data_IF_557962248208
#
_entry.id   IF_557962248208
#
_cell.length_a   1.000
_cell.length_b   1.000
_cell.length_c   1.000
_cell.angle_alpha   90.00
_cell.angle_beta   90.00
_cell.angle_gamma   90.00
#
_symmetry.space_group_name_H-M   'P 1'
#
loop_
_entity.id
_entity.type
_entity.pdbx_description
1 polymer ?
#
# COMPACT_ATOMS: atom_id res chain seq x y z
N UNK A 1 -22.98 0.15 -31.01
CA UNK A 1 -23.36 -0.28 -29.27
C UNK A 1 -22.01 0.68 -28.23
N UNK A 2 -22.33 1.27 -27.50
CA UNK A 2 -20.94 2.01 -26.43
C UNK A 2 -20.55 1.08 -25.40
N UNK A 3 -19.66 0.29 -25.62
CA UNK A 3 -18.86 -0.29 -24.28
C UNK A 3 -19.01 0.31 -23.08
N UNK A 4 -19.53 -0.23 -21.92
CA UNK A 4 -19.72 0.02 -20.81
C UNK A 4 -19.62 -0.50 -19.66
N UNK A 5 -19.02 0.30 -18.57
CA UNK A 5 -18.15 -0.49 -17.60
C UNK A 5 -19.52 -1.07 -16.57
N UNK A 6 -19.21 -2.78 -16.50
CA UNK A 6 -19.93 -3.53 -15.46
C UNK A 6 -19.15 -3.57 -14.18
N UNK A 7 -19.25 -3.20 -13.21
CA UNK A 7 -18.89 -3.88 -11.73
C UNK A 7 -19.42 -4.61 -10.99
N UNK A 8 -18.95 -5.94 -11.14
CA UNK A 8 -19.60 -7.08 -10.31
C UNK A 8 -18.91 -7.34 -8.64
N UNK A 9 -20.00 -6.81 -7.73
CA UNK A 9 -19.63 -6.36 -6.50
C UNK A 9 -19.89 -7.62 -5.61
N UNK A 10 -19.39 -7.98 -4.95
CA UNK A 10 -19.76 -9.01 -3.95
C UNK A 10 -20.34 -8.35 -2.86
N UNK A 11 -21.89 -9.73 -2.67
CA UNK A 11 -22.51 -9.43 -0.86
C UNK A 11 -22.02 -9.57 -0.18
N UNK A 12 -20.73 -8.95 0.52
CA UNK A 12 -20.43 -8.96 1.87
C UNK A 12 -21.23 -8.89 3.06
N UNK A 13 -21.30 -9.39 3.90
CA UNK A 13 -22.28 -9.27 5.02
C UNK A 13 -21.69 -8.08 5.86
N UNK A 14 -19.86 -7.30 5.73
CA UNK A 14 -19.69 -6.80 6.54
C UNK A 14 -19.18 -5.34 5.26
N UNK A 15 -20.21 -4.88 5.10
CA UNK A 15 -20.01 -3.29 4.87
C UNK A 15 -19.37 -2.11 5.74
N UNK A 16 -19.01 -2.75 6.75
CA UNK A 16 -18.76 -2.86 8.22
C UNK A 16 -17.16 -2.45 8.29
N UNK A 17 -16.09 -2.60 7.35
CA UNK A 17 -14.94 -2.08 7.73
C UNK A 17 -14.92 -0.32 7.52
N UNK A 18 -14.67 0.64 8.88
CA UNK A 18 -14.78 1.92 8.16
C UNK A 18 -13.61 2.77 7.15
N UNK A 19 -13.24 2.06 6.44
CA UNK A 19 -12.08 2.65 5.74
C UNK A 19 -11.76 2.28 4.26
N UNK A 20 -12.97 1.68 3.44
CA UNK A 20 -12.72 1.36 1.91
C UNK A 20 -14.45 1.59 1.18
N UNK A 21 -15.29 1.71 2.17
CA UNK A 21 -16.60 2.02 1.70
C UNK A 21 -16.98 2.83 0.81
N UNK A 22 -16.46 2.87 -0.73
CA UNK A 22 -17.29 3.79 -1.22
C UNK A 22 -18.33 3.72 -1.35
N UNK A 23 -18.83 4.53 -1.17
CA UNK A 23 -20.85 4.64 -1.42
C UNK A 23 -21.30 4.25 -2.70
N UNK A 24 -22.09 3.26 -3.09
CA UNK A 24 -22.58 2.90 -4.28
C UNK A 24 -23.24 4.23 -5.59
N UNK A 25 -23.40 5.58 -5.05
CA UNK A 25 -24.13 6.29 -5.68
C UNK A 25 -22.68 6.72 -6.36
N UNK A 26 -21.39 7.16 -5.94
CA UNK A 26 -20.27 7.42 -6.44
C UNK A 26 -19.95 6.59 -7.67
N UNK A 27 -20.12 5.39 -7.48
CA UNK A 27 -19.78 4.12 -8.95
C UNK A 27 -20.53 4.29 -10.22
N UNK A 28 -22.26 4.59 -9.64
CA UNK A 28 -23.26 4.66 -10.58
C UNK A 28 -23.05 6.67 -11.24
N UNK A 29 -22.54 6.95 -10.55
CA UNK A 29 -21.81 8.63 -10.83
C UNK A 29 -21.13 8.27 -11.98
N UNK A 30 -20.32 7.29 -11.42
CA UNK A 30 -19.10 7.18 -12.46
C UNK A 30 -19.36 6.55 -13.71
N UNK A 31 -21.00 6.38 -14.03
CA UNK A 31 -21.21 5.39 -15.39
C UNK A 31 -21.35 4.15 -15.55
N UNK A 32 -20.64 3.76 -14.23
CA UNK A 32 -20.56 2.20 -14.18
C UNK A 32 -21.88 1.42 -13.26
N UNK A 33 -22.84 -0.13 -14.32
CA UNK A 33 -23.42 -0.72 -14.19
C UNK A 33 -22.96 -1.41 -12.69
N UNK A 34 -23.25 -1.50 -11.58
CA UNK A 34 -22.67 -1.98 -10.47
C UNK A 34 -23.80 -3.20 -10.37
N UNK A 35 -23.59 -4.12 -10.53
CA UNK A 35 -24.28 -5.63 -10.01
C UNK A 35 -23.60 -6.85 -9.37
N UNK A 36 -24.77 -6.85 -7.87
CA UNK A 36 -24.38 -7.92 -6.68
C UNK A 36 -24.91 -8.91 -6.87
N UNK A 37 -23.76 -9.51 -6.51
CA UNK A 37 -23.95 -11.25 -6.32
C UNK A 37 -23.17 -11.65 -5.46
N UNK A 38 -24.40 -13.42 -5.19
CA UNK A 38 -23.79 -13.70 -3.92
C UNK A 38 -22.70 -14.61 -4.00
N UNK A 39 -21.88 -14.70 -2.70
CA UNK A 39 -20.42 -14.92 -3.81
C UNK A 39 -20.31 -16.38 -3.43
N UNK A 40 -19.68 -16.94 -4.37
CA UNK A 40 -19.69 -18.52 -4.40
C UNK A 40 -18.51 -18.88 -3.61
N UNK A 41 -19.16 -20.17 -2.68
CA UNK A 41 -18.27 -21.11 -2.12
C UNK A 41 -17.37 -21.23 -2.34
N UNK A 42 -16.06 -20.90 -2.11
CA UNK A 42 -14.93 -21.89 -2.66
C UNK A 42 -14.96 -23.05 -2.11
N UNK A 43 -14.84 -24.12 -2.94
CA UNK A 43 -14.24 -25.58 -2.31
C UNK A 43 -13.11 -25.99 -1.96
N UNK A 44 -12.23 -25.33 -2.65
CA UNK A 44 -10.65 -25.41 -1.83
C UNK A 44 -10.05 -24.66 -0.76
N UNK A 45 -11.18 -23.85 0.09
CA UNK A 45 -10.65 -23.55 1.10
C UNK A 45 -10.05 -24.11 2.28
N UNK A 46 -10.11 -25.62 2.19
CA UNK A 46 -9.81 -26.62 3.09
C UNK A 46 -8.28 -26.99 2.52
N UNK A 47 -8.19 -26.40 1.41
CA UNK A 47 -6.44 -27.13 0.63
C UNK A 47 -5.35 -26.81 1.91
N UNK A 48 -4.12 -27.78 1.93
CA UNK A 48 -3.08 -27.07 2.98
C UNK A 48 -2.50 -26.21 2.34
N UNK A 49 -2.23 -25.49 1.18
CA UNK A 49 -1.50 -24.22 0.62
C UNK A 49 -2.62 -23.19 0.46
N UNK A 50 -3.64 -23.14 1.05
CA UNK A 50 -4.99 -22.33 0.93
C UNK A 50 -4.35 -21.11 1.43
N UNK A 51 -4.42 -19.53 0.27
CA UNK A 51 -4.15 -18.44 1.12
C UNK A 51 -5.54 -18.18 1.13
N UNK A 52 -6.14 -17.36 2.59
CA UNK A 52 -7.32 -17.02 2.84
C UNK A 52 -7.37 -15.73 1.71
N UNK A 53 -7.03 -15.01 1.13
CA UNK A 53 -6.97 -14.02 0.10
C UNK A 53 -7.70 -14.51 -1.34
N UNK A 54 -7.52 -15.60 -1.34
CA UNK A 54 -8.38 -16.33 -2.49
C UNK A 54 -9.69 -16.99 -2.50
N UNK A 55 -10.80 -16.74 -0.80
CA UNK A 55 -12.15 -17.22 -0.62
C UNK A 55 -13.17 -16.44 -1.24
N UNK A 56 -12.73 -15.79 -2.20
CA UNK A 56 -13.42 -14.64 -3.13
C UNK A 56 -13.64 -14.68 -4.33
N UNK A 57 -12.21 -15.48 -4.61
CA UNK A 57 -11.62 -14.84 -6.40
C UNK A 57 -12.42 -15.90 -7.26
N UNK A 58 -13.22 -16.53 -6.77
CA UNK A 58 -14.09 -17.03 -7.63
C UNK A 58 -15.40 -16.68 -8.31
N UNK A 59 -15.79 -15.82 -7.91
CA UNK A 59 -16.65 -14.75 -7.98
C UNK A 59 -16.43 -13.94 -9.25
N UNK A 60 -15.47 -14.12 -9.98
CA UNK A 60 -14.89 -13.63 -11.40
C UNK A 60 -15.74 -14.45 -12.49
N UNK A 61 -16.29 -15.61 -12.06
CA UNK A 61 -17.11 -16.81 -12.89
C UNK A 61 -18.13 -15.64 -13.26
N UNK A 62 -18.94 -15.37 -12.55
CA UNK A 62 -20.09 -14.25 -12.74
C UNK A 62 -20.23 -13.42 -13.98
N UNK A 63 -18.96 -13.25 -14.51
CA UNK A 63 -18.91 -12.73 -15.85
C UNK A 63 -19.16 -13.32 -17.12
N UNK A 64 -19.05 -14.68 -16.91
CA UNK A 64 -20.03 -15.36 -18.10
C UNK A 64 -21.62 -15.29 -17.66
N UNK A 65 -21.98 -14.81 -16.52
CA UNK A 65 -23.30 -14.54 -16.20
C UNK A 65 -23.96 -13.68 -16.87
N UNK A 66 -23.16 -12.72 -17.67
CA UNK A 66 -23.58 -10.95 -17.99
C UNK A 66 -24.26 -11.35 -19.72
N UNK A 67 -25.22 -12.47 -19.72
CA UNK A 67 -25.85 -12.28 -20.96
C UNK A 67 -26.36 -11.77 -21.82
N UNK A 68 -26.41 -10.42 -20.94
CA UNK A 68 -26.78 -9.15 -21.82
C UNK A 68 -25.59 -8.33 -22.65
N UNK A 69 -24.74 -8.85 -22.94
CA UNK A 69 -23.45 -8.22 -23.44
C UNK A 69 -23.10 -8.98 -24.60
N UNK A 70 -22.96 -9.36 -25.62
CA UNK A 70 -22.19 -9.78 -26.60
C UNK A 70 -20.53 -9.68 -25.92
N UNK A 71 -19.80 -9.34 -25.83
CA UNK A 71 -18.24 -9.56 -25.31
C UNK A 71 -18.02 -8.63 -24.01
N UNK A 72 -17.37 -9.51 -23.30
CA UNK A 72 -16.89 -8.51 -22.41
C UNK A 72 -15.40 -8.60 -21.92
N UNK A 73 -15.02 -7.49 -21.43
CA UNK A 73 -13.78 -7.42 -21.24
C UNK A 73 -13.24 -7.71 -19.68
N UNK A 74 -12.79 -8.68 -19.01
CA UNK A 74 -12.70 -9.10 -17.39
C UNK A 74 -11.09 -8.36 -17.30
N UNK A 75 -11.50 -7.39 -16.31
CA UNK A 75 -10.12 -6.65 -15.41
C UNK A 75 -10.03 -7.04 -14.24
N UNK A 76 -8.87 -7.16 -13.77
CA UNK A 76 -8.32 -6.80 -12.29
C UNK A 76 -8.51 -5.36 -12.12
N UNK A 77 -8.69 -4.81 -10.89
CA UNK A 77 -8.74 -3.89 -10.28
C UNK A 77 -7.59 -3.07 -10.90
N UNK A 78 -6.31 -4.06 -10.35
CA UNK A 78 -4.67 -3.77 -10.44
C UNK A 78 -4.26 -3.87 -12.06
N UNK A 79 -4.84 -3.41 -13.08
CA UNK A 79 -4.76 -2.69 -14.49
C UNK A 79 -4.69 -1.60 -14.29
N UNK A 80 -4.02 -0.62 -15.63
CA UNK A 80 -3.91 -0.23 -16.04
C UNK A 80 -3.84 0.27 -17.48
N UNK A 81 -4.51 1.24 -18.13
CA UNK A 81 -4.78 1.72 -19.65
C UNK A 81 -3.71 2.40 -20.26
N UNK A 82 -2.98 2.15 -20.91
CA UNK A 82 -1.95 3.23 -21.37
C UNK A 82 -2.85 4.23 -22.68
N UNK A 83 -3.48 3.08 -23.21
CA UNK A 83 -4.44 3.66 -24.38
C UNK A 83 -5.54 3.06 -24.60
N UNK A 84 -6.38 3.17 -25.79
CA UNK A 84 -7.52 2.49 -25.99
C UNK A 84 -7.77 1.16 -25.95
N UNK A 85 -8.28 0.27 -25.79
CA UNK A 85 -8.16 -0.94 -26.76
C UNK A 85 -9.18 -1.56 -26.77
N UNK A 86 -10.14 -0.97 -27.92
CA UNK A 86 -11.56 -1.35 -28.08
C UNK A 86 -11.67 -2.54 -28.65
N UNK A 87 -10.58 -2.90 -30.24
CA UNK A 87 -9.93 -4.01 -30.49
C UNK A 87 -10.63 -4.83 -29.76
N UNK A 88 -10.25 -4.85 -28.13
CA UNK A 88 -10.20 -6.38 -27.40
C UNK A 88 -11.70 -7.31 -27.89
N UNK A 89 -12.59 -6.08 -27.93
CA UNK A 89 -14.46 -6.40 -27.94
C UNK A 89 -14.61 -7.26 -29.26
N UNK A 90 -12.99 -7.27 -30.47
CA UNK A 90 -13.07 -8.34 -31.48
C UNK A 90 -12.87 -9.68 -31.22
N UNK A 91 -12.58 -10.31 -29.93
CA UNK A 91 -12.38 -11.40 -30.42
C UNK A 91 -13.22 -12.46 -29.57
N UNK A 92 -13.03 -13.52 -30.17
CA UNK A 92 -14.22 -14.84 -30.04
C UNK A 92 -14.36 -15.33 -28.04
N UNK A 93 -14.82 -16.62 -28.26
CA UNK A 93 -15.40 -16.99 -26.99
C UNK A 93 -14.54 -16.99 -25.78
N UNK A 94 -13.45 -17.09 -26.17
CA UNK A 94 -12.15 -16.69 -24.52
C UNK A 94 -10.88 -16.34 -25.09
N UNK A 95 -10.45 -15.10 -24.80
CA UNK A 95 -8.94 -14.86 -24.75
C UNK A 95 -8.14 -14.76 -24.12
N UNK A 96 -7.57 -14.44 -23.75
CA UNK A 96 -6.37 -14.45 -22.64
C UNK A 96 -4.74 -14.28 -22.90
N UNK A 97 -4.07 -13.27 -22.00
CA UNK A 97 -2.73 -13.01 -21.92
C UNK A 97 -1.97 -14.21 -21.58
N UNK A 98 -0.87 -14.37 -22.35
CA UNK A 98 0.18 -15.66 -21.75
C UNK A 98 1.03 -15.15 -20.87
N UNK A 99 0.90 -15.37 -19.74
CA UNK A 99 2.45 -14.59 -18.58
C UNK A 99 3.81 -15.70 -18.37
N UNK A 100 3.56 -16.98 -18.96
CA UNK A 100 4.74 -17.97 -19.30
C UNK A 100 4.35 -18.58 -20.58
N UNK A 101 4.98 -19.32 -21.18
CA UNK A 101 4.39 -20.44 -22.18
C UNK A 101 3.20 -21.37 -22.10
N UNK A 102 3.21 -21.76 -20.82
CA UNK A 102 2.14 -22.70 -20.87
C UNK A 102 0.81 -21.81 -19.73
N UNK A 103 1.16 -20.70 -18.88
CA UNK A 103 0.06 -20.72 -18.43
C UNK A 103 -0.28 -19.21 -18.49
N UNK A 104 -1.86 -19.14 -18.47
CA UNK A 104 -2.41 -17.32 -19.19
C UNK A 104 -2.74 -16.75 -17.90
N UNK A 105 -3.16 -16.38 -17.84
CA UNK A 105 -3.02 -15.23 -16.78
C UNK A 105 -4.35 -14.53 -16.54
N UNK A 106 -5.25 -14.55 -15.33
CA UNK A 106 -7.10 -13.89 -15.35
C UNK A 106 -7.40 -12.55 -15.22
N UNK A 107 -6.13 -12.18 -14.86
CA UNK A 107 -6.29 -10.36 -14.58
C UNK A 107 -6.69 -9.74 -15.59
N UNK A 108 -6.34 -10.11 -17.09
CA UNK A 108 -7.33 -9.53 -18.15
C UNK A 108 -7.65 -10.70 -18.98
N UNK A 109 -8.39 -10.83 -19.68
CA UNK A 109 -9.43 -12.02 -20.62
C UNK A 109 -10.65 -10.93 -21.07
N UNK A 110 -10.46 -11.75 -22.25
CA UNK A 110 -11.93 -11.51 -23.19
C UNK A 110 -12.83 -12.70 -23.07
N UNK A 111 -14.33 -12.84 -22.96
CA UNK A 111 -15.17 -14.01 -22.84
C UNK A 111 -16.64 -13.32 -23.77
N UNK A 112 -16.86 -14.59 -24.10
CA UNK A 112 -18.52 -14.06 -24.40
C UNK A 112 -18.94 -14.74 -23.34
N UNK A 113 -20.24 -13.85 -22.62
CA UNK A 113 -21.01 -14.60 -21.48
C UNK A 113 -22.12 -15.55 -22.36
N UNK A 114 -21.85 -16.54 -21.79
CA UNK A 114 -22.94 -17.87 -21.77
C UNK A 114 -23.22 -18.08 -20.64
N UNK A 115 -25.02 -18.49 -19.65
CA UNK A 115 -25.49 -19.04 -19.39
C UNK A 115 -24.69 -20.32 -18.98
N UNK A 116 -25.09 -21.25 -19.97
CA UNK A 116 -24.27 -22.72 -20.13
C UNK A 116 -23.11 -22.82 -19.66
N UNK A 117 -22.53 -22.13 -19.79
CA UNK A 117 -20.60 -21.80 -19.75
C UNK A 117 -20.85 -22.12 -18.02
N UNK A 118 -21.53 -20.70 -17.46
CA UNK A 118 -21.61 -20.35 -16.33
C UNK A 118 -21.87 -21.55 -15.05
N UNK A 119 -23.28 -22.23 -15.79
CA UNK A 119 -23.41 -23.01 -14.79
C UNK A 119 -22.68 -24.65 -14.91
N UNK A 120 -22.32 -24.72 -16.22
CA UNK A 120 -20.67 -25.72 -15.90
C UNK A 120 -20.38 -25.75 -15.52
N UNK A 121 -19.21 -24.38 -15.21
CA UNK A 121 -18.64 -23.99 -14.36
C UNK A 121 -18.68 -24.31 -13.09
N UNK A 122 -20.07 -23.74 -12.17
CA UNK A 122 -20.19 -24.22 -11.09
C UNK A 122 -20.61 -25.54 -10.57
N UNK A 123 -21.13 -25.87 -12.23
CA UNK A 123 -20.65 -27.72 -11.46
C UNK A 123 -19.71 -28.36 -11.68
N UNK A 124 -18.66 -27.73 -12.23
CA UNK A 124 -17.00 -28.62 -12.36
C UNK A 124 -16.70 -28.06 -10.84
N UNK A 125 -16.61 -26.66 -9.89
CA UNK A 125 -16.75 -26.56 -8.67
C UNK A 125 -16.95 -27.43 -7.56
N UNK A 126 -18.71 -27.53 -8.10
CA UNK A 126 -19.20 -28.43 -6.61
C UNK A 126 -18.89 -29.99 -7.14
N UNK A 127 -18.67 -30.25 -8.33
CA UNK A 127 -17.93 -31.90 -8.30
C UNK A 127 -16.53 -31.78 -7.85
N UNK A 128 -15.77 -30.96 -7.56
CA UNK A 128 -14.62 -31.12 -7.10
C UNK A 128 -13.58 -31.06 -8.15
N UNK A 129 -13.91 -30.70 -9.74
CA UNK A 129 -12.87 -30.34 -10.01
C UNK A 129 -11.26 -30.26 -9.71
N UNK A 130 -10.08 -30.21 -10.08
CA UNK A 130 -8.68 -30.17 -9.51
C UNK A 130 -8.35 -28.53 -10.01
N UNK A 131 -7.92 -27.87 -8.77
CA UNK A 131 -7.66 -26.62 -8.90
C UNK A 131 -6.38 -26.33 -8.09
N UNK A 132 -5.08 -26.55 -8.67
CA UNK A 132 -3.70 -26.15 -7.29
C UNK A 132 -3.48 -24.66 -7.20
N UNK A 133 -4.21 -23.97 -7.11
CA UNK A 133 -3.92 -22.52 -6.49
C UNK A 133 -5.11 -22.36 -5.55
N UNK A 134 -6.51 -23.25 -6.06
CA UNK A 134 -7.20 -22.83 -5.48
C UNK A 134 -8.01 -21.63 -5.45
N UNK A 135 -7.76 -20.63 -6.38
CA UNK A 135 -8.56 -19.42 -6.69
C UNK A 135 -9.05 -19.56 -8.62
N UNK A 136 -9.32 -18.55 -8.77
CA UNK A 136 -9.66 -18.55 -10.43
C UNK A 136 -8.86 -18.94 -11.58
N UNK A 137 -7.56 -18.21 -11.11
CA UNK A 137 -6.60 -18.29 -12.09
C UNK A 137 -6.28 -20.12 -12.99
N UNK A 138 -6.17 -20.75 -11.60
CA UNK A 138 -5.75 -22.28 -11.65
C UNK A 138 -7.56 -22.79 -12.05
N UNK A 139 -8.38 -22.54 -11.72
CA UNK A 139 -9.81 -23.08 -12.08
C UNK A 139 -10.15 -22.86 -13.57
N UNK A 140 -10.20 -21.67 -13.83
CA UNK A 140 -10.20 -20.68 -15.31
C UNK A 140 -8.94 -21.44 -16.50
N UNK A 141 -8.05 -21.59 -16.07
CA UNK A 141 -6.42 -21.91 -16.52
C UNK A 141 -6.75 -23.78 -16.89
N UNK A 142 -7.35 -24.65 -15.98
CA UNK A 142 -7.97 -25.95 -15.92
C UNK A 142 -9.25 -26.48 -16.61
N UNK A 143 -10.13 -25.19 -17.05
CA UNK A 143 -11.33 -25.02 -17.66
C UNK A 143 -11.02 -25.00 -19.27
N UNK A 144 -9.92 -24.14 -19.53
CA UNK A 144 -9.77 -23.70 -20.68
C UNK A 144 -8.06 -24.23 -21.28
N UNK A 145 -7.90 -25.65 -21.18
CA UNK A 145 -6.95 -25.82 -21.19
C UNK A 145 -6.06 -25.99 -23.00
N UNK A 146 -7.54 -25.78 -23.49
CA UNK A 146 -6.71 -25.76 -24.99
C UNK A 146 -5.90 -24.29 -25.41
N UNK A 147 -6.44 -23.54 -24.98
CA UNK A 147 -5.84 -22.19 -24.81
C UNK A 147 -4.71 -21.67 -25.08
N UNK A 148 -3.93 -22.85 -24.55
CA UNK A 148 -2.13 -23.04 -25.40
C UNK A 148 -2.33 -23.08 -27.22
N UNK A 149 -3.14 -23.75 -27.51
CA UNK A 149 -3.01 -24.57 -28.97
C UNK A 149 -3.39 -23.44 -29.63
N UNK A 150 -4.21 -22.50 -29.51
CA UNK A 150 -4.89 -21.42 -30.14
C UNK A 150 -4.19 -20.64 -31.09
N UNK A 151 -4.82 -20.13 -31.68
CA UNK A 151 -4.15 -19.17 -32.72
C UNK A 151 -3.80 -17.58 -31.65
N UNK A 152 -2.81 -16.76 -32.12
CA UNK A 152 -2.65 -15.58 -32.09
C UNK A 152 -3.78 -14.53 -32.30
N UNK A 153 -4.35 -13.96 -31.40
CA UNK A 153 -5.53 -12.69 -31.59
C UNK A 153 -4.95 -11.74 -32.43
N UNK A 154 -5.08 -11.61 -33.42
CA UNK A 154 -5.00 -10.10 -34.57
C UNK A 154 -6.78 -9.35 -34.76
N UNK A 155 -6.63 -8.56 -34.37
CA UNK A 155 -8.26 -7.78 -35.21
C UNK A 155 -8.17 -7.14 -36.42
N UNK A 156 -9.48 -7.97 -36.48
CA UNK A 156 -10.06 -7.99 -37.94
C UNK A 156 -10.35 -5.93 -38.54
N UNK A 157 -9.92 -6.02 -40.08
CA UNK A 157 -9.55 -4.46 -40.12
C UNK A 157 -10.92 -3.85 -40.50
N UNK A 158 -11.99 -5.27 -40.59
CA UNK A 158 -13.42 -4.72 -41.21
C UNK A 158 -14.21 -4.04 -40.06
N UNK A 159 -13.73 -4.66 -38.10
CA UNK A 159 -14.42 -4.54 -37.08
C UNK A 159 -15.27 -5.37 -36.92
N UNK A 160 -15.46 -6.41 -37.96
CA UNK A 160 -15.98 -7.78 -37.20
C UNK A 160 -15.40 -8.97 -36.09
N UNK A 161 -16.35 -9.10 -35.25
CA UNK A 161 -16.09 -10.41 -33.79
C UNK A 161 -15.92 -11.20 -35.12
N UNK A 162 -14.20 -12.23 -34.30
CA UNK A 162 -14.18 -13.27 -34.68
C UNK A 162 -14.59 -14.20 -33.55
N UNK A 163 -14.93 -15.79 -34.37
CA UNK A 163 -15.22 -17.09 -33.59
C UNK A 163 -14.33 -18.01 -33.03
N UNK A 164 -14.50 -18.73 -32.42
CA UNK A 164 -13.25 -19.24 -31.39
C UNK A 164 -12.08 -18.96 -30.40
N UNK A 165 -11.50 -19.01 -29.59
CA UNK A 165 -10.38 -18.90 -28.80
C UNK A 165 -8.80 -18.44 -28.90
N UNK A 166 -8.54 -17.55 -28.14
CA UNK A 166 -7.38 -16.69 -28.95
C UNK A 166 -6.74 -16.86 -27.67
N UNK A 167 -4.62 -16.28 -28.22
CA UNK A 167 -3.70 -16.19 -27.76
C UNK A 167 -3.86 -14.43 -27.49
N UNK A 168 -4.06 -13.78 -26.57
CA UNK A 168 -4.04 -12.50 -26.52
C UNK A 168 -2.34 -11.90 -26.17
N UNK A 169 -1.40 -11.20 -27.65
CA UNK A 169 0.16 -11.00 -27.31
C UNK A 169 0.03 -10.09 -25.95
N UNK A 170 1.44 -10.26 -25.33
CA UNK A 170 1.88 -9.54 -24.13
C UNK A 170 1.49 -8.44 -24.16
N UNK A 171 1.45 -7.18 -24.92
CA UNK A 171 0.80 -6.33 -24.58
C UNK A 171 0.08 -5.54 -23.81
N UNK A 172 -0.90 -6.47 -24.19
CA UNK A 172 -2.31 -6.77 -23.86
C UNK A 172 -2.29 -6.86 -22.03
N UNK A 173 -1.23 -7.18 -21.43
CA UNK A 173 -1.15 -7.43 -20.35
C UNK A 173 0.28 -7.65 -19.66
N UNK A 174 0.94 -6.21 -19.56
CA UNK A 174 2.30 -6.38 -19.32
C UNK A 174 2.74 -5.85 -17.93
N UNK A 175 3.29 -7.51 -17.50
CA UNK A 175 2.88 -7.62 -16.19
C UNK A 175 4.52 -6.31 -15.61
N UNK A 176 4.16 -5.50 -14.22
CA UNK A 176 5.13 -4.35 -13.82
C UNK A 176 6.19 -5.38 -13.50
N UNK A 177 6.43 -6.49 -13.03
CA UNK A 177 8.02 -7.15 -12.56
C UNK A 177 8.93 -6.83 -13.80
N UNK A 178 7.89 -7.18 -14.89
CA UNK A 178 9.16 -7.51 -16.12
C UNK A 178 9.81 -5.86 -16.37
N UNK A 179 9.14 -4.82 -16.11
CA UNK A 179 9.80 -3.27 -15.72
C UNK A 179 10.78 -3.37 -14.51
N UNK A 180 10.28 -3.60 -13.50
CA UNK A 180 11.39 -3.46 -12.54
C UNK A 180 12.74 -4.66 -12.21
N UNK A 181 13.37 -5.46 -12.69
CA UNK A 181 14.40 -5.63 -13.17
C UNK A 181 15.17 -5.50 -14.58
N UNK A 182 14.62 -4.20 -15.43
CA UNK A 182 14.99 -3.73 -16.22
C UNK A 182 15.16 -1.85 -15.78
N UNK A 183 14.27 -1.85 -15.24
CA UNK A 183 13.83 -0.54 -15.56
C UNK A 183 13.22 0.47 -16.71
N UNK A 184 12.84 -0.56 -17.61
CA UNK A 184 12.55 -0.06 -18.72
C UNK A 184 11.15 -1.24 -19.53
N UNK A 185 10.37 -0.51 -19.97
CA UNK A 185 9.60 -1.58 -21.16
C UNK A 185 10.43 -2.21 -22.02
N UNK A 186 10.16 -3.79 -22.34
CA UNK A 186 10.92 -4.31 -23.49
C UNK A 186 9.99 -5.50 -23.77
N UNK A 187 8.60 -5.09 -24.12
CA UNK A 187 7.57 -6.11 -24.39
C UNK A 187 8.10 -6.96 -25.96
N UNK A 188 8.13 -8.20 -26.28
CA UNK A 188 8.54 -8.32 -27.61
C UNK A 188 7.74 -8.11 -28.70
N UNK A 189 6.18 -8.27 -28.18
CA UNK A 189 5.08 -8.49 -29.19
C UNK A 189 3.73 -7.37 -28.55
N UNK A 190 2.95 -7.53 -29.85
CA UNK A 190 1.82 -6.48 -29.21
C UNK A 190 1.23 -5.22 -28.81
N UNK A 191 0.49 -4.01 -29.08
CA UNK A 191 0.37 -2.62 -28.66
C UNK A 191 0.61 -2.94 -27.21
N UNK A 192 1.44 -2.27 -26.46
CA UNK A 192 1.99 -2.00 -25.26
C UNK A 192 1.36 -0.71 -24.46
N UNK A 193 -0.14 -1.69 -24.32
CA UNK A 193 -1.77 -1.11 -23.88
C UNK A 193 -1.96 -1.47 -22.27
N UNK A 194 -1.57 -2.24 -22.00
CA UNK A 194 -2.20 -2.11 -20.64
C UNK A 194 -1.23 -2.92 -19.43
N UNK A 195 -1.02 -2.58 -18.43
CA UNK A 195 -0.02 -2.84 -16.80
C UNK A 195 -0.98 -3.57 -16.07
N UNK A 196 -0.40 -4.75 -15.38
CA UNK A 196 -0.45 -5.27 -14.69
C UNK A 196 0.23 -5.01 -13.50
N UNK A 197 -0.48 -4.84 -12.15
CA UNK A 197 0.44 -4.58 -10.90
C UNK A 197 0.08 -6.17 -10.25
N UNK A 198 0.82 -6.88 -10.26
CA UNK A 198 0.50 -8.23 -9.95
C UNK A 198 1.24 -8.56 -8.21
N UNK A 199 1.66 -7.20 -7.66
CA UNK A 199 2.16 -7.30 -6.58
C UNK A 199 1.91 -7.59 -5.20
N UNK A 200 2.99 -7.46 -3.86
CA UNK A 200 2.32 -7.46 -2.90
C UNK A 200 1.09 -6.26 -2.63
N UNK A 201 0.26 -6.95 -1.65
CA UNK A 201 -0.89 -5.85 -1.18
C UNK A 201 -0.52 -4.19 -0.73
N UNK A 202 0.47 -4.48 -0.43
CA UNK A 202 0.91 -3.03 0.44
C UNK A 202 2.23 -2.28 -0.42
N UNK A 203 2.21 -2.89 -1.97
CA UNK A 203 2.84 -2.02 -2.68
C UNK A 203 2.25 -1.44 -4.26
N UNK A 204 1.08 -1.80 -4.00
CA UNK A 204 0.04 -1.45 -5.21
C UNK A 204 0.38 -0.12 -5.32
N UNK A 205 -0.04 0.43 -6.93
CA UNK A 205 0.28 1.45 -7.61
C UNK A 205 -0.52 3.22 -6.90
N UNK A 206 -1.43 2.45 -5.87
CA UNK A 206 -2.39 4.00 -5.62
C UNK A 206 -1.96 4.46 -4.35
N UNK A 207 -0.79 3.47 -3.67
CA UNK A 207 -0.07 4.05 -2.28
C UNK A 207 0.32 5.31 -2.59
N UNK A 208 0.13 6.17 -1.98
CA UNK A 208 1.86 7.12 -2.08
C UNK A 208 2.99 7.04 -1.68
N UNK A 209 3.35 6.05 -0.68
CA UNK A 209 4.50 5.08 -0.22
C UNK A 209 5.45 4.37 -1.18
N UNK A 210 4.25 3.94 -2.01
CA UNK A 210 4.93 2.47 -3.32
C UNK A 210 5.94 3.16 -4.20
N UNK A 211 5.62 4.73 -4.48
CA UNK A 211 6.50 5.37 -5.12
C UNK A 211 7.90 5.91 -4.14
N UNK A 212 8.79 5.77 -4.22
CA UNK A 212 9.78 5.23 -5.62
C UNK A 212 10.31 3.76 -5.39
N UNK A 213 9.77 3.33 -4.05
CA UNK A 213 10.39 1.68 -4.03
C UNK A 213 9.86 1.08 -5.79
N UNK A 214 8.40 1.71 -6.11
CA UNK A 214 7.89 0.74 -7.59
C UNK A 214 7.75 1.76 -7.81
N UNK A 215 9.04 1.76 -9.13
CA UNK A 215 8.35 3.47 -9.67
C UNK A 215 7.40 3.40 -10.70
N UNK A 216 6.73 2.51 -11.29
CA UNK A 216 5.68 2.61 -12.12
C UNK A 216 4.10 3.24 -11.17
N UNK A 217 4.50 3.00 -10.41
CA UNK A 217 3.49 3.77 -9.28
C UNK A 217 3.34 5.23 -9.44
N UNK A 218 4.10 5.83 -10.41
CA UNK A 218 4.11 7.26 -10.44
C UNK A 218 2.88 7.48 -11.83
N UNK A 219 3.04 6.19 -13.10
CA UNK A 219 1.97 6.34 -13.95
C UNK A 219 0.92 5.98 -13.80
N UNK A 220 0.73 5.42 -12.78
CA UNK A 220 -0.94 5.43 -11.79
C UNK A 220 -1.59 6.79 -11.55
N UNK A 221 -0.81 7.37 -10.66
CA UNK A 221 -1.06 8.62 -10.23
C UNK A 221 -0.71 9.79 -11.19
N UNK A 222 -0.08 9.99 -12.31
CA UNK A 222 -0.21 10.43 -13.35
C UNK A 222 -1.47 10.20 -14.25
N UNK A 223 -1.58 8.85 -14.25
CA UNK A 223 -3.49 8.55 -14.98
C UNK A 223 -4.48 8.93 -14.55
N UNK A 224 -4.32 8.63 -12.87
CA UNK A 224 -5.66 9.49 -12.10
C UNK A 224 -5.33 10.79 -11.96
N UNK A 225 -4.06 11.88 -12.17
CA UNK A 225 -4.35 13.41 -11.96
C UNK A 225 -5.22 13.65 -13.40
N UNK A 226 -4.88 12.82 -14.38
CA UNK A 226 -5.49 13.38 -15.68
C UNK A 226 -7.17 13.17 -15.45
N UNK A 227 -7.59 11.77 -14.86
CA UNK A 227 -9.09 11.44 -15.21
C UNK A 227 -9.55 11.84 -14.22
N UNK A 228 -9.50 11.59 -12.87
CA UNK A 228 -9.91 11.73 -11.44
C UNK A 228 -9.82 12.66 -10.56
N UNK A 229 -8.48 13.30 -10.69
CA UNK A 229 -7.88 13.96 -9.97
C UNK A 229 -7.99 13.47 -8.16
N UNK A 230 -7.18 14.65 -7.33
CA UNK A 230 -7.33 14.59 -5.97
C UNK A 230 -7.64 15.23 -5.44
N UNK A 231 -9.44 15.66 -5.73
CA UNK A 231 -10.18 16.69 -5.15
C UNK A 231 -10.61 16.46 -4.08
N UNK A 232 -10.90 14.89 -3.87
CA UNK A 232 -11.51 14.18 -2.38
C UNK A 232 -10.73 14.43 -1.49
N UNK A 233 -9.38 14.23 -1.94
CA UNK A 233 -8.47 13.94 -0.26
C UNK A 233 -8.13 15.39 -0.31
N UNK A 234 -8.23 16.38 -1.13
CA UNK A 234 -7.92 17.87 -1.01
C UNK A 234 -8.38 18.55 0.78
N UNK A 235 -9.38 18.73 1.25
CA UNK A 235 -9.79 19.46 2.38
C UNK A 235 -8.97 18.44 3.73
N UNK A 236 -8.59 16.72 3.66
CA UNK A 236 -7.65 16.16 4.50
C UNK A 236 -6.47 16.59 4.25
N UNK A 237 -6.22 16.88 3.41
CA UNK A 237 -4.39 17.37 3.33
C UNK A 237 -4.21 18.47 3.88
N UNK A 238 -5.42 19.57 3.29
CA UNK A 238 -5.23 21.02 4.02
C UNK A 238 -5.07 20.95 5.74
N UNK A 239 -6.41 20.05 6.29
CA UNK A 239 -6.42 20.17 7.66
C UNK A 239 -5.65 19.97 8.26
N UNK A 240 -4.60 18.30 7.87
CA UNK A 240 -3.55 18.10 8.54
C UNK A 240 -2.36 18.93 8.39
N UNK A 241 -2.40 19.71 7.12
CA UNK A 241 -1.11 20.16 7.12
C UNK A 241 -0.86 21.46 8.42
N UNK A 242 -2.38 22.34 8.37
CA UNK A 242 -2.92 22.97 9.28
C UNK A 242 -2.76 22.40 10.91
N UNK A 243 -2.83 20.93 11.36
CA UNK A 243 -2.23 20.66 12.30
C UNK A 243 -1.03 20.66 12.52
N UNK A 244 -0.84 19.91 11.47
CA UNK A 244 1.18 19.77 11.74
C UNK A 244 1.75 21.14 11.79
N UNK A 245 1.46 22.17 11.18
CA UNK A 245 2.29 23.36 11.06
C UNK A 245 1.68 24.05 12.63
N UNK A 246 0.63 23.27 13.33
CA UNK A 246 0.40 24.46 14.81
C UNK A 246 0.62 23.87 15.53
N UNK A 247 1.11 22.53 15.55
CA UNK A 247 2.00 21.70 16.41
C UNK A 247 3.75 22.21 16.23
N UNK A 248 3.87 22.36 15.39
CA UNK A 248 5.08 22.94 15.04
C UNK A 248 5.37 24.23 16.11
N UNK A 249 4.77 24.99 15.25
CA UNK A 249 4.48 26.84 15.96
C UNK A 249 4.32 26.58 17.69
N UNK A 250 3.54 25.94 18.37
CA UNK A 250 3.21 25.59 19.74
C UNK A 250 4.48 25.04 20.36
N UNK A 251 4.70 23.85 19.37
CA UNK A 251 6.08 23.30 20.21
C UNK A 251 7.76 24.17 20.15
N UNK A 252 7.81 25.21 19.30
CA UNK A 252 8.41 26.03 19.11
C UNK A 252 8.15 27.39 20.19
N UNK A 253 7.45 27.49 20.50
CA UNK A 253 6.94 28.58 21.50
C UNK A 253 6.65 28.07 22.71
N UNK A 254 6.08 26.28 23.19
CA UNK A 254 5.94 26.01 24.77
C UNK A 254 7.55 25.95 25.26
N UNK A 255 8.07 26.35 26.38
CA UNK A 255 8.71 26.51 26.93
C UNK A 255 8.71 24.95 27.10
N UNK A 256 10.41 24.37 27.41
CA UNK A 256 10.18 22.50 27.23
C UNK A 256 10.10 22.77 28.75
N UNK A 257 9.60 21.84 28.78
CA UNK A 257 8.41 21.43 30.63
C UNK A 257 8.92 19.64 30.68
N UNK A 258 9.61 19.54 31.83
CA UNK A 258 9.21 18.19 32.24
C UNK A 258 8.28 18.26 33.05
N UNK A 259 7.40 17.51 33.03
CA UNK A 259 6.32 17.52 33.85
C UNK A 259 6.57 17.18 35.27
N UNK A 260 6.55 18.10 36.58
CA UNK A 260 7.31 18.41 37.67
C UNK A 260 5.75 17.32 38.22
N UNK A 261 5.66 16.23 38.00
CA UNK A 261 5.16 14.71 37.95
C UNK A 261 5.74 14.60 39.59
N UNK A 262 4.85 15.28 41.09
CA UNK A 262 5.13 14.95 41.67
C UNK A 262 6.44 13.79 42.65
N UNK A 263 7.43 13.48 42.54
CA UNK A 263 7.91 12.55 43.36
C UNK A 263 7.84 13.00 44.78
N UNK A 264 7.35 12.01 45.58
CA UNK A 264 7.00 11.89 46.92
C UNK A 264 7.20 10.97 47.39
N UNK A 265 8.35 10.51 47.63
CA UNK A 265 9.02 9.68 48.83
C UNK A 265 8.32 7.74 48.33
N UNK A 266 9.36 7.17 47.83
CA UNK A 266 9.11 5.73 48.26
C UNK A 266 10.03 4.83 46.63
N UNK A 267 11.38 4.46 47.60
CA UNK A 267 12.21 4.50 46.90
C UNK A 267 12.21 2.95 45.67
N UNK A 268 11.37 2.39 45.80
CA UNK A 268 10.72 0.90 44.79
C UNK A 268 9.87 1.50 44.01
N UNK A 269 8.93 2.80 44.62
CA UNK A 269 7.68 3.16 43.40
C UNK A 269 8.46 4.16 42.16
N UNK A 270 9.67 4.39 42.88
CA UNK A 270 10.91 5.01 41.79
C UNK A 270 11.23 4.37 40.65
N UNK A 271 11.76 3.54 40.96
CA UNK A 271 12.47 2.73 39.57
C UNK A 271 10.90 2.19 38.49
N UNK A 272 10.36 1.94 38.69
CA UNK A 272 9.11 1.57 38.22
C UNK A 272 8.37 2.65 36.99
N UNK A 273 8.00 3.66 38.11
CA UNK A 273 7.85 4.96 37.41
C UNK A 273 9.26 5.44 36.24
N UNK A 274 10.22 5.10 36.78
CA UNK A 274 11.20 5.73 35.73
C UNK A 274 11.41 4.71 34.45
N UNK A 275 11.09 3.36 34.70
CA UNK A 275 10.69 2.35 33.97
C UNK A 275 9.93 2.33 33.07
N UNK A 276 8.70 3.00 33.15
CA UNK A 276 7.74 3.40 32.54
C UNK A 276 7.50 5.01 31.78
N UNK A 277 8.39 5.57 32.35
CA UNK A 277 8.91 6.90 31.60
C UNK A 277 9.54 6.80 30.65
N UNK A 278 10.46 5.71 30.66
CA UNK A 278 11.72 5.26 29.39
C UNK A 278 10.66 4.76 28.63
N UNK A 279 9.85 4.02 28.77
CA UNK A 279 8.75 3.08 27.72
C UNK A 279 8.15 4.36 27.24
N UNK A 280 7.43 5.01 27.84
CA UNK A 280 6.43 5.92 26.79
C UNK A 280 7.67 6.72 26.37
N UNK A 281 8.52 7.62 26.40
CA UNK A 281 9.77 7.96 25.43
C UNK A 281 9.86 7.40 24.31
N UNK A 282 10.27 6.33 24.19
CA UNK A 282 10.36 5.16 23.47
C UNK A 282 9.10 5.28 22.30
N UNK A 283 7.95 5.36 23.10
CA UNK A 283 6.33 5.15 22.62
C UNK A 283 6.21 6.15 22.18
N UNK A 284 6.68 7.31 22.30
CA UNK A 284 6.58 8.57 21.63
C UNK A 284 7.26 8.67 20.53
N UNK A 285 8.27 8.00 20.92
CA UNK A 285 9.06 8.41 19.57
C UNK A 285 8.33 7.76 18.34
N UNK A 286 8.30 6.59 18.42
CA UNK A 286 7.88 5.48 17.82
C UNK A 286 6.35 5.82 17.04
N UNK A 287 5.33 6.59 17.93
CA UNK A 287 4.22 6.47 17.67
C UNK A 287 4.51 8.15 16.53
N UNK A 288 5.41 9.29 17.05
CA UNK A 288 5.79 10.12 15.68
C UNK A 288 6.29 9.53 14.52
N UNK A 289 6.67 8.37 13.94
CA UNK A 289 6.32 8.07 12.87
C UNK A 289 5.54 7.07 12.10
N UNK A 290 4.67 6.72 13.34
CA UNK A 290 3.80 5.59 12.63
C UNK A 290 2.76 6.34 12.44
N UNK A 291 2.05 7.35 13.46
CA UNK A 291 0.98 7.78 13.18
C UNK A 291 1.05 8.82 11.98
N UNK A 292 2.10 9.37 11.57
CA UNK A 292 1.48 9.94 10.37
C UNK A 292 1.63 9.11 8.91
N UNK A 293 2.16 8.20 8.81
CA UNK A 293 1.75 7.22 8.03
C UNK A 293 0.55 6.44 8.18
N UNK A 294 -0.12 6.52 9.00
CA UNK A 294 -1.41 5.69 9.08
C UNK A 294 -2.97 6.81 9.04
N UNK A 295 -2.75 7.96 9.09
CA UNK A 295 -3.30 8.99 9.32
C UNK A 295 -3.38 9.73 8.00
N UNK A 296 -2.62 9.31 6.80
CA UNK A 296 -2.28 9.93 6.03
C UNK A 296 -2.98 9.46 4.50
N UNK A 297 -4.08 9.95 4.14
CA UNK A 297 -4.83 9.27 2.65
C UNK A 297 -4.07 8.48 2.00
N UNK A 298 -4.32 7.11 1.71
CA UNK A 298 -3.55 5.95 1.11
C UNK A 298 -3.71 6.67 -0.87
N UNK A 299 -4.73 6.69 -0.77
CA UNK A 299 -4.45 7.59 -2.33
C UNK A 299 -3.76 8.80 -2.98
N UNK A 300 -3.34 9.61 -1.92
CA UNK A 300 -2.82 10.75 -2.42
C UNK A 300 -1.67 10.59 -3.37
N UNK A 301 -1.22 11.67 -4.31
CA UNK A 301 -0.31 11.81 -4.74
C UNK A 301 1.58 11.66 -3.88
N UNK A 302 2.37 10.88 -4.47
CA UNK A 302 3.30 10.20 -3.87
C UNK A 302 4.32 11.74 -3.49
N UNK A 303 4.39 12.81 -4.29
CA UNK A 303 5.08 14.35 -3.27
C UNK A 303 4.34 14.64 -2.25
N UNK A 304 2.81 15.08 -2.19
CA UNK A 304 2.48 15.19 -1.53
C UNK A 304 2.03 14.38 -0.46
N UNK A 305 2.13 12.72 -0.31
CA UNK A 305 2.32 12.08 0.89
C UNK A 305 3.39 11.70 1.79
N UNK A 306 4.85 12.21 1.00
CA UNK A 306 6.61 12.09 1.02
C UNK A 306 5.98 13.46 2.23
N UNK A 307 5.76 14.74 1.50
CA UNK A 307 5.79 15.53 2.04
C UNK A 307 5.14 15.77 3.52
N UNK A 308 3.83 15.11 3.42
CA UNK A 308 2.88 15.21 4.73
C UNK A 308 3.73 14.42 5.77
N UNK A 309 4.13 12.91 5.34
CA UNK A 309 4.61 12.08 6.05
C UNK A 309 5.88 12.87 6.77
N UNK A 310 6.94 13.68 6.12
CA UNK A 310 8.03 14.81 6.42
C UNK A 310 7.58 15.32 7.75
N UNK A 311 6.27 16.25 7.20
CA UNK A 311 5.93 17.13 8.09
C UNK A 311 5.04 16.87 9.38
N UNK A 312 4.54 15.74 9.55
CA UNK A 312 3.68 14.91 10.42
C UNK A 312 4.36 14.51 11.23
N UNK A 313 5.94 13.46 10.68
CA UNK A 313 7.10 13.07 11.68
C UNK A 313 7.87 14.02 12.26
N UNK A 314 7.64 14.85 11.64
CA UNK A 314 8.49 16.23 12.55
C UNK A 314 7.94 16.79 13.41
N UNK A 315 6.53 17.25 12.67
CA UNK A 315 5.50 17.77 14.33
C UNK A 315 5.91 17.09 15.52
N UNK A 316 5.38 15.59 15.47
CA UNK A 316 5.23 14.88 16.55
C UNK A 316 6.35 14.76 17.37
N UNK A 317 7.44 14.31 16.08
CA UNK A 317 8.93 13.83 16.99
C UNK A 317 9.18 16.03 17.80
N UNK A 318 8.52 17.02 17.21
CA UNK A 318 9.07 17.61 18.31
C UNK A 318 8.36 17.54 19.26
N UNK A 319 6.99 17.28 19.60
CA UNK A 319 6.44 16.88 20.85
C UNK A 319 7.11 16.33 22.31
N UNK A 320 8.27 14.63 21.58
CA UNK A 320 8.67 14.26 22.24
C UNK A 320 9.88 14.98 22.13
N UNK A 321 10.67 15.45 21.70
CA UNK A 321 11.85 16.14 21.83
C UNK A 321 11.41 17.03 22.95
N UNK A 322 10.54 17.81 23.22
CA UNK A 322 10.07 18.91 24.05
C UNK A 322 9.49 18.37 25.65
N UNK A 323 8.97 17.20 25.30
CA UNK A 323 8.47 16.47 26.76
C UNK A 323 9.30 15.89 27.29
N UNK A 324 10.53 15.18 26.36
CA UNK A 324 11.64 14.56 27.15
C UNK A 324 12.79 15.04 27.51
N UNK A 325 13.24 16.03 27.21
CA UNK A 325 14.50 16.87 26.65
C UNK A 325 15.31 15.86 25.53
N UNK A 326 14.79 15.33 24.64
CA UNK A 326 15.56 14.05 24.35
C UNK A 326 16.51 15.59 22.89
N UNK A 327 17.48 14.90 22.83
CA UNK A 327 18.50 15.60 21.88
C UNK A 327 17.98 15.30 20.25
N UNK A 328 17.78 16.81 19.48
CA UNK A 328 17.05 16.42 18.51
C UNK A 328 17.34 16.12 17.45
N UNK A 329 18.56 16.04 16.75
CA UNK A 329 19.90 15.63 15.93
C UNK A 329 18.98 14.49 16.28
N UNK A 330 19.42 13.60 16.89
CA UNK A 330 19.24 12.32 16.53
C UNK A 330 18.19 11.39 16.71
N UNK A 331 16.93 12.36 17.33
CA UNK A 331 15.54 12.02 17.32
C UNK A 331 15.05 12.58 15.66
N UNK A 332 16.09 13.05 15.32
CA UNK A 332 15.33 12.67 13.09
C UNK A 332 16.36 12.86 12.28
N UNK A 333 17.63 11.86 13.11
CA UNK A 333 18.46 10.62 11.94
C UNK A 333 17.60 9.94 11.18
N UNK A 334 16.50 9.26 12.20
CA UNK A 334 15.73 8.19 11.49
C UNK A 334 15.15 8.86 10.00
N UNK A 335 14.35 9.69 10.56
CA UNK A 335 13.86 10.64 9.28
C UNK A 335 14.84 10.89 8.06
N UNK A 336 15.72 11.66 8.57
CA UNK A 336 17.25 11.74 7.20
C UNK A 336 17.76 10.62 6.24
N UNK A 337 17.89 9.11 7.04
CA UNK A 337 17.53 8.23 6.82
C UNK A 337 16.37 7.78 5.53
N UNK A 338 15.67 7.76 6.08
CA UNK A 338 14.09 7.94 5.07
C UNK A 338 14.20 8.58 4.13
N UNK A 339 14.64 9.94 3.86
CA UNK A 339 14.49 10.72 3.01
C UNK A 339 15.95 10.36 2.06
N UNK A 340 17.46 10.29 2.83
CA UNK A 340 18.74 9.39 1.84
C UNK A 340 17.77 8.20 1.41
N UNK A 341 17.15 7.35 2.03
CA UNK A 341 16.69 6.02 0.96
C UNK A 341 15.67 6.21 0.11
N UNK A 342 15.02 7.48 -0.09
CA UNK A 342 13.89 7.76 -0.90
C UNK A 342 15.00 8.86 -2.52
N UNK A 343 15.72 9.16 -2.00
CA UNK A 343 16.45 9.74 -2.65
C UNK A 343 17.17 8.70 -3.74
N UNK A 344 18.14 7.95 -3.12
CA UNK A 344 18.58 6.68 -3.74
C UNK A 344 17.76 5.64 -4.64
N UNK A 345 16.31 5.39 -3.96
CA UNK A 345 15.59 4.96 -5.05
C UNK A 345 14.96 5.89 -6.34
N UNK A 346 14.57 7.59 -5.58
CA UNK A 346 14.21 7.76 -6.77
C UNK A 346 15.23 8.28 -8.28
N UNK A 347 16.47 7.70 -7.91
CA UNK A 347 17.24 8.18 -8.86
C UNK A 347 17.28 7.89 -10.10
N UNK A 348 17.13 8.30 -10.89
CA UNK A 348 16.85 7.67 -12.82
C UNK A 348 17.74 7.28 -13.41
N UNK A 349 19.21 7.36 -12.86
CA UNK A 349 19.70 6.58 -13.97
C UNK A 349 20.66 5.50 -13.93
N UNK A 350 19.91 4.66 -12.61
CA UNK A 350 20.22 3.06 -12.88
C UNK A 350 19.81 2.57 -14.23
N UNK A 351 21.42 1.54 -14.67
CA UNK A 351 21.10 0.93 -15.65
C UNK A 351 19.66 0.07 -15.40
N UNK A 352 19.71 -0.87 -14.59
CA UNK A 352 18.56 -1.88 -14.43
C UNK A 352 18.57 -2.30 -12.46
N UNK A 353 17.35 -3.21 -12.41
CA UNK A 353 16.95 -2.81 -11.25
C UNK A 353 17.83 -3.34 -9.81
N UNK A 354 18.72 -4.57 -10.53
CA UNK A 354 19.89 -5.05 -9.65
C UNK A 354 20.74 -3.86 -9.17
N UNK A 355 21.45 -3.51 -10.55
CA UNK A 355 22.32 -2.13 -9.47
C UNK A 355 21.77 -1.15 -8.34
N UNK A 356 20.59 -0.72 -8.77
CA UNK A 356 19.13 0.18 -7.75
C UNK A 356 18.90 -0.92 -7.20
N UNK A 357 18.69 -1.78 -6.22
CA UNK A 357 18.83 -2.88 -5.76
C UNK A 357 20.05 -2.59 -4.87
N UNK A 358 21.02 -2.96 -5.42
CA UNK A 358 22.35 -2.77 -4.46
C UNK A 358 22.85 -1.67 -4.26
N UNK A 359 22.53 -0.28 -4.69
CA UNK A 359 22.78 0.94 -4.20
C UNK A 359 22.23 1.15 -3.04
N UNK A 360 20.55 0.81 -2.70
CA UNK A 360 19.74 0.74 -1.83
C UNK A 360 20.33 0.10 -0.77
N UNK A 361 20.50 -1.33 -1.04
CA UNK A 361 21.37 -1.72 -0.02
C UNK A 361 22.78 -1.30 0.01
N UNK A 362 23.57 -0.64 -0.32
CA UNK A 362 24.88 -0.33 0.12
C UNK A 362 24.85 1.08 0.64
N UNK A 363 23.98 1.86 0.35
CA UNK A 363 22.92 3.18 1.73
C UNK A 363 22.21 2.64 2.70
N UNK A 364 21.90 1.86 2.98
CA UNK A 364 21.70 1.08 4.23
C UNK A 364 22.70 0.73 4.88
N UNK A 365 23.93 -0.18 4.43
CA UNK A 365 24.59 -0.63 5.22
C UNK A 365 25.73 0.80 5.65
N UNK A 366 25.87 1.32 5.02
CA UNK A 366 26.48 2.79 5.36
C UNK A 366 25.56 3.42 6.82
N UNK A 367 24.42 3.48 5.97
CA UNK A 367 23.44 4.40 6.96
C UNK A 367 23.27 3.77 8.34
N UNK A 368 23.24 2.26 8.44
CA UNK A 368 22.83 1.55 9.71
C UNK A 368 23.53 1.82 11.04
N UNK A 369 25.19 1.98 10.76
CA UNK A 369 25.82 2.89 11.86
C UNK A 369 25.86 3.84 12.98
N UNK A 370 25.15 4.59 11.74
CA UNK A 370 24.80 6.20 12.02
C UNK A 370 23.55 5.86 12.53
N UNK A 371 22.38 5.31 12.45
CA UNK A 371 21.20 4.97 12.86
C UNK A 371 21.18 4.53 14.25
N UNK A 372 22.30 3.32 14.58
CA UNK A 372 22.33 2.79 15.47
C UNK A 372 23.08 3.71 16.64
N UNK A 373 23.97 3.92 16.42
CA UNK A 373 24.74 5.48 17.03
C UNK A 373 24.09 6.57 17.60
N UNK A 374 23.06 6.95 16.95
CA UNK A 374 21.59 8.08 17.14
C UNK A 374 20.98 7.05 18.12
N UNK A 375 20.41 5.79 17.87
CA UNK A 375 19.59 5.31 19.46
C UNK A 375 20.24 5.20 20.65
N UNK A 376 21.52 4.80 20.61
CA UNK A 376 22.55 4.38 21.68
C UNK A 376 22.34 5.93 22.47
N UNK A 377 22.34 7.30 21.82
CA UNK A 377 22.62 8.15 21.96
C UNK A 377 21.57 8.90 22.73
N UNK A 378 20.14 8.62 22.06
CA UNK A 378 19.06 8.95 22.70
C UNK A 378 18.34 8.17 23.85
N UNK A 379 19.05 6.82 24.13
CA UNK A 379 19.15 5.43 25.19
C UNK A 379 19.71 6.54 26.15
N UNK A 380 21.15 6.96 25.96
CA UNK A 380 22.01 7.18 26.77
C UNK A 380 21.43 9.06 27.72
N UNK A 381 20.88 9.65 26.82
CA UNK A 381 20.15 11.21 27.43
C UNK A 381 18.85 10.68 27.92
N UNK A 382 17.98 10.07 27.44
CA UNK A 382 17.18 9.31 28.91
C UNK A 382 17.60 8.90 29.76
N UNK A 383 18.63 7.51 30.21
CA UNK A 383 19.22 7.43 31.11
C UNK A 383 19.67 8.79 31.86
N UNK A 384 20.36 9.48 31.65
CA UNK A 384 20.94 10.52 32.28
C UNK A 384 20.05 11.83 33.06
N UNK A 385 19.04 11.62 32.05
CA UNK A 385 17.99 13.13 32.50
C UNK A 385 17.00 12.64 33.61
N UNK A 386 17.03 10.99 33.70
CA UNK A 386 16.43 10.47 34.38
C UNK A 386 16.95 10.41 36.00
N UNK A 387 18.21 10.20 36.08
CA UNK A 387 19.23 10.08 37.04
C UNK A 387 19.29 11.19 37.52
N UNK A 388 19.64 12.43 36.69
CA UNK A 388 19.43 13.75 37.23
C UNK A 388 18.51 14.52 38.60
N UNK A 389 17.56 13.76 38.23
CA UNK A 389 16.19 14.07 38.90
C UNK A 389 16.16 13.44 40.18
N UNK A 390 16.82 11.85 40.06
CA UNK A 390 17.43 12.06 41.29
C UNK A 390 18.00 12.63 42.44
N UNK A 391 19.03 13.29 41.98
CA UNK A 391 20.08 13.93 42.54
C UNK A 391 19.37 15.57 42.99
N UNK A 392 18.46 15.94 42.13
CA UNK A 392 17.82 17.53 42.53
C UNK A 392 17.09 17.50 43.87
N UNK A 393 16.41 16.57 44.35
CA UNK A 393 15.51 16.56 45.66
C UNK A 393 16.71 16.66 46.36
N UNK A 394 17.86 16.01 46.55
CA UNK A 394 19.07 15.86 47.79
C UNK A 394 19.01 17.46 47.94
N UNK A 395 19.66 18.01 46.75
CA UNK A 395 19.96 19.37 47.12
C UNK A 395 19.83 20.50 47.81
N UNK A 396 17.99 19.98 47.89
CA UNK A 396 16.88 21.26 48.16
C UNK A 396 16.89 21.11 49.59
N UNK A 397 17.63 20.08 50.80
CA UNK A 397 17.71 20.37 51.35
C UNK A 397 19.13 20.24 52.62
N UNK A 398 19.86 21.24 52.27
CA UNK A 398 21.00 21.27 52.64
C UNK A 398 21.43 22.75 52.83
N UNK A 399 19.94 23.39 53.85
CA UNK A 399 20.49 24.68 54.35
C UNK A 399 21.50 24.55 55.73
N UNK A 400 22.62 25.51 55.23
CA UNK A 400 23.40 25.47 56.92
C UNK A 400 22.54 25.70 58.12
N UNK A 401 23.11 25.08 59.02
CA UNK A 401 22.40 25.35 60.60
C UNK A 401 22.48 26.72 61.19
N UNK A 402 21.50 27.11 61.99
CA UNK A 402 21.39 28.54 62.20
C UNK A 402 21.83 28.45 63.57
N UNK A 403 22.73 29.10 64.40
CA UNK A 403 23.27 29.41 65.54
C UNK A 403 21.89 29.18 66.87
N UNK A 404 22.49 28.43 67.50
CA UNK A 404 21.82 28.75 68.86
C UNK A 404 22.56 29.62 69.86
N UNK A 405 22.84 30.60 70.21
CA UNK A 405 23.48 31.30 71.81
C UNK A 405 22.63 30.98 72.44
N UNK A 406 23.07 30.14 73.75
CA UNK A 406 22.23 30.12 75.05
C UNK A 406 23.50 31.06 75.89
N UNK A 407 22.88 31.93 76.97
CA UNK A 407 23.22 32.47 78.09
C UNK A 407 23.69 31.04 79.00
N UNK A 408 24.49 31.10 79.03
CA UNK A 408 25.29 31.59 80.77
C UNK A 408 26.46 31.78 81.07
#
# INVERSE_FOLDING_TARGET
>A
MVPGIVLVKELTACESSLFDAQPLSKEEEDGAKVVRVENLNNPYKGQENFDKRFKLTLNKLYAWSLVDYDRVVMLDADNLFLQKTDELFQCGQFCAVFINPCIFHTGLFVLQPSREVFKDMVHQLETGKENPDGADQGFIGAYFPDLLDQPMFHPPLNGSNLDGQYRLPLGYQMDASYYYLRLRWRVPCGPNSVITFPGALWLKPWYWWSWPVLPLGIQWHENRRQTLGYAAEMPVIIVQSIIFLGILAMTHLARPSISKLCYRNSDKTTSLIQTGLKFMAIWSILAAYIVPFAIIPRTIHPLVGWTLYFLGSTALSSIAINSFLLPAIQVFVPLVGIFGSLLVMAYPWYPNGVVRALAVFGFAFCYAPIAWGSVGKVMARLQVSLEREQFLPKLAESSPPSGFNKLY
#
